data_IF_778265975752
#
_entry.id   IF_778265975752
#
_cell.length_a   1.000
_cell.length_b   1.000
_cell.length_c   1.000
_cell.angle_alpha   90.00
_cell.angle_beta   90.00
_cell.angle_gamma   90.00
#
_symmetry.space_group_name_H-M   'P 1'
#
loop_
_entity.id
_entity.type
_entity.pdbx_description
1 polymer ?
#
# COMPACT_ATOMS: atom_id res chain seq x y z
N UNK A 1 4.69 -9.46 -30.20
CA UNK A 1 4.44 -8.35 -29.87
C UNK A 1 4.51 -8.71 -28.02
N UNK A 2 5.32 -8.72 -26.99
CA UNK A 2 4.75 -8.10 -26.14
C UNK A 2 3.90 -6.77 -25.45
N UNK A 3 2.94 -7.50 -24.88
CA UNK A 3 2.53 -6.36 -24.33
C UNK A 3 2.94 -5.31 -23.10
N UNK A 4 2.61 -4.54 -22.69
CA UNK A 4 2.75 -3.78 -21.77
C UNK A 4 3.65 -4.43 -20.58
N UNK A 5 4.40 -4.27 -20.02
CA UNK A 5 4.62 -5.00 -18.42
C UNK A 5 4.03 -3.92 -17.06
N UNK A 6 2.94 -4.92 -16.55
CA UNK A 6 2.31 -4.15 -15.75
C UNK A 6 2.67 -4.24 -14.48
N UNK A 7 3.16 -3.49 -13.60
CA UNK A 7 3.42 -3.73 -11.95
C UNK A 7 2.69 -2.89 -11.48
N UNK A 8 1.96 -3.71 -10.21
CA UNK A 8 1.47 -2.82 -8.88
C UNK A 8 2.34 -2.53 -7.89
N UNK A 9 2.23 -1.67 -7.25
CA UNK A 9 3.30 -0.92 -6.25
C UNK A 9 2.23 -0.31 -5.46
N UNK A 10 2.26 -1.31 -4.12
CA UNK A 10 1.78 -1.09 -3.09
C UNK A 10 2.74 -0.06 -2.25
N UNK A 11 1.97 0.91 -1.58
CA UNK A 11 2.19 2.37 -0.82
C UNK A 11 1.25 2.34 0.51
N UNK A 12 2.22 2.55 1.43
CA UNK A 12 1.87 2.57 2.82
C UNK A 12 2.10 3.66 3.39
N UNK A 13 3.09 4.86 2.70
CA UNK A 13 3.34 6.02 3.12
C UNK A 13 4.88 5.94 3.94
N UNK A 14 4.89 4.68 4.10
CA UNK A 14 6.62 4.82 5.39
C UNK A 14 7.34 4.68 4.35
N UNK A 15 7.55 4.60 2.53
CA UNK A 15 8.22 4.26 1.69
C UNK A 15 9.42 5.07 1.74
N UNK A 16 10.59 4.53 1.95
CA UNK A 16 11.75 5.20 0.99
C UNK A 16 11.70 5.68 -0.20
N UNK A 17 12.01 6.74 -0.86
CA UNK A 17 12.21 7.09 -1.75
C UNK A 17 13.30 6.45 -3.21
N UNK A 18 14.23 5.81 -2.97
CA UNK A 18 14.93 5.30 -3.52
C UNK A 18 14.11 4.23 -3.63
N UNK A 19 12.97 3.47 -3.57
CA UNK A 19 12.11 2.48 -4.42
C UNK A 19 12.01 2.56 -5.64
N UNK A 20 11.94 4.17 -5.82
CA UNK A 20 11.36 4.58 -7.24
C UNK A 20 12.76 4.00 -8.18
N UNK A 21 14.13 4.62 -7.75
CA UNK A 21 15.53 4.33 -8.73
C UNK A 21 15.35 2.95 -8.59
N UNK A 22 15.80 1.96 -7.53
CA UNK A 22 15.25 0.80 -7.24
C UNK A 22 14.63 0.04 -8.68
N UNK A 23 13.63 0.30 -8.29
CA UNK A 23 12.53 0.14 -9.52
C UNK A 23 13.07 0.17 -11.01
N UNK A 24 13.66 1.36 -11.46
CA UNK A 24 14.18 1.91 -12.87
C UNK A 24 15.29 1.35 -12.90
N UNK A 25 16.21 0.83 -11.55
CA UNK A 25 17.38 -0.26 -12.18
C UNK A 25 17.30 -1.13 -12.66
N UNK A 26 15.89 -1.88 -12.22
CA UNK A 26 15.45 -3.67 -12.01
C UNK A 26 14.22 -4.14 -13.95
N UNK A 27 13.49 -2.59 -14.02
CA UNK A 27 12.66 -2.55 -15.42
C UNK A 27 13.40 -2.18 -16.52
N UNK A 28 14.72 -1.28 -16.30
CA UNK A 28 15.48 -1.15 -17.31
C UNK A 28 14.99 0.70 -17.76
N UNK A 29 16.16 1.40 -18.71
CA UNK A 29 15.97 2.28 -18.38
C UNK A 29 15.06 3.03 -19.75
N UNK A 30 14.63 1.70 -20.23
CA UNK A 30 13.78 2.23 -21.37
C UNK A 30 12.10 2.74 -21.40
N UNK A 31 11.49 2.18 -19.97
CA UNK A 31 10.39 2.26 -19.89
C UNK A 31 8.95 2.48 -20.35
N UNK A 32 9.27 2.30 -21.77
CA UNK A 32 8.46 2.89 -23.01
C UNK A 32 6.92 1.63 -23.36
N UNK A 33 7.56 0.80 -21.90
CA UNK A 33 6.10 -0.48 -22.13
C UNK A 33 5.86 -0.45 -21.09
N UNK A 34 6.05 0.39 -20.01
CA UNK A 34 5.56 -0.10 -18.66
C UNK A 34 4.53 0.99 -18.06
N UNK A 35 3.40 -0.20 -17.69
CA UNK A 35 2.23 0.53 -16.78
C UNK A 35 2.60 0.51 -15.19
N UNK A 36 2.43 1.18 -14.46
CA UNK A 36 2.71 1.38 -13.31
C UNK A 36 1.51 1.58 -12.41
N UNK A 37 0.56 0.90 -11.62
CA UNK A 37 -0.16 1.06 -10.57
C UNK A 37 0.32 1.29 -9.10
N UNK A 38 -0.11 2.68 -8.66
CA UNK A 38 0.49 2.94 -7.59
C UNK A 38 -0.70 2.44 -6.57
N UNK A 39 -0.63 1.52 -5.45
CA UNK A 39 -2.24 1.23 -4.73
C UNK A 39 -1.85 1.83 -3.44
N UNK A 40 -2.84 2.50 -2.45
CA UNK A 40 -2.80 2.81 -1.46
C UNK A 40 -4.12 2.29 -1.05
N UNK A 41 -3.94 1.42 0.37
CA UNK A 41 -5.31 0.75 1.14
C UNK A 41 -5.26 1.77 2.36
N UNK A 42 -6.13 1.89 2.35
CA UNK A 42 -6.60 2.56 3.88
C UNK A 42 -7.43 1.66 4.59
N UNK A 43 -6.38 0.84 5.57
CA UNK A 43 -7.20 -0.20 6.55
C UNK A 43 -8.46 0.02 6.92
N UNK A 44 -9.31 -0.70 6.91
CA UNK A 44 -10.66 -0.57 7.53
C UNK A 44 -10.88 -1.24 9.08
N UNK A 45 -9.57 -1.80 9.01
CA UNK A 45 -10.21 -3.49 10.27
C UNK A 45 -10.09 -2.88 11.25
N UNK A 46 -11.04 -3.43 12.18
CA UNK A 46 -11.47 -3.06 13.58
C UNK A 46 -10.40 -2.49 13.95
N UNK A 47 -9.03 -2.43 13.96
CA UNK A 47 -8.14 -1.80 14.90
C UNK A 47 -8.49 -0.43 15.18
N UNK A 48 -9.50 0.59 14.88
CA UNK A 48 -10.01 1.62 15.21
C UNK A 48 -10.94 1.53 16.68
N UNK A 49 -11.35 0.65 16.51
CA UNK A 49 -12.57 0.10 18.07
C UNK A 49 -12.07 -0.41 19.05
N UNK A 50 -11.02 -0.24 19.74
CA UNK A 50 -10.82 -0.57 21.26
C UNK A 50 -11.73 0.05 22.18
N UNK A 51 -12.76 -0.68 22.83
CA UNK A 51 -13.24 -0.54 23.17
C UNK A 51 -13.08 -0.03 25.07
N UNK A 52 -12.33 1.26 25.34
CA UNK A 52 -12.18 0.98 26.35
C UNK A 52 -13.33 1.07 27.37
N UNK A 53 -13.27 0.67 28.18
CA UNK A 53 -14.55 0.05 29.16
C UNK A 53 -14.60 -1.26 29.66
N UNK A 54 -14.14 -1.34 31.19
CA UNK A 54 -14.99 -2.52 31.25
C UNK A 54 -15.87 -3.39 31.33
N UNK A 55 -16.08 -4.38 30.88
CA UNK A 55 -17.05 -5.41 30.79
C UNK A 55 -18.63 -4.91 30.25
N UNK A 56 -19.47 -6.46 30.56
CA UNK A 56 -20.84 -6.19 29.32
C UNK A 56 -22.03 -5.61 30.26
N UNK A 57 -22.39 -4.41 29.53
CA UNK A 57 -23.77 -3.97 29.96
C UNK A 57 -24.67 -4.19 28.95
N UNK A 58 -25.80 -5.08 29.13
CA UNK A 58 -26.93 -5.12 28.01
C UNK A 58 -27.44 -4.13 28.25
N UNK A 59 -27.58 -3.26 27.23
CA UNK A 59 -28.78 -2.25 27.26
C UNK A 59 -28.68 -2.05 25.71
N UNK A 60 -29.81 -1.58 25.30
CA UNK A 60 -29.87 -0.87 23.72
C UNK A 60 -28.79 -0.06 23.32
N UNK A 61 -28.29 -0.13 22.17
CA UNK A 61 -27.11 0.90 22.10
C UNK A 61 -27.49 1.56 21.44
N UNK A 62 -27.14 3.08 22.29
CA UNK A 62 -27.34 4.34 21.56
C UNK A 62 -26.48 4.35 20.18
N UNK A 63 -27.36 4.49 19.27
CA UNK A 63 -27.35 5.11 17.68
C UNK A 63 -25.91 6.47 17.87
N UNK A 64 -24.80 6.05 17.61
CA UNK A 64 -23.84 7.46 17.46
C UNK A 64 -24.29 8.29 17.17
N UNK A 65 -24.33 9.18 18.35
CA UNK A 65 -23.95 10.65 17.67
C UNK A 65 -22.35 11.17 17.29
N UNK A 66 -22.07 10.28 16.89
CA UNK A 66 -20.68 10.62 16.43
C UNK A 66 -20.71 10.25 14.84
N UNK A 67 -22.01 10.17 13.96
CA UNK A 67 -21.50 10.22 12.46
C UNK A 67 -21.06 11.48 12.19
N UNK A 68 -21.53 12.53 12.70
CA UNK A 68 -20.23 13.67 11.78
C UNK A 68 -18.73 13.60 11.93
N UNK A 69 -18.57 13.48 13.48
CA UNK A 69 -17.14 13.01 13.59
C UNK A 69 -16.30 12.11 12.51
N UNK A 70 -17.09 11.06 12.60
CA UNK A 70 -16.75 9.54 11.88
C UNK A 70 -16.32 10.30 10.28
N UNK A 71 -17.50 10.62 9.47
CA UNK A 71 -16.97 11.48 8.43
C UNK A 71 -16.18 12.34 8.12
N UNK A 72 -15.75 12.89 9.46
CA UNK A 72 -14.42 14.29 9.07
C UNK A 72 -13.53 13.58 9.15
N UNK A 73 -13.17 12.51 9.91
CA UNK A 73 -12.13 11.87 10.23
C UNK A 73 -11.98 11.10 9.06
N UNK A 74 -13.11 10.20 8.20
CA UNK A 74 -12.74 9.18 7.10
C UNK A 74 -12.55 10.28 5.91
N UNK A 75 -12.95 11.29 5.81
CA UNK A 75 -12.73 12.42 4.45
C UNK A 75 -11.23 13.03 4.57
N UNK A 76 -10.91 13.12 6.20
CA UNK A 76 -9.32 13.49 5.82
C UNK A 76 -8.52 12.44 5.65
N UNK A 77 -8.69 11.45 6.10
CA UNK A 77 -7.90 9.92 5.50
C UNK A 77 -7.98 9.84 4.16
N UNK A 78 -8.76 9.91 3.49
CA UNK A 78 -9.19 10.08 1.96
C UNK A 78 -8.33 11.19 1.86
N UNK A 79 -8.39 11.84 1.83
CA UNK A 79 -7.80 13.31 1.29
C UNK A 79 -5.84 13.46 1.82
N UNK A 80 -5.95 12.74 3.09
CA UNK A 80 -3.75 12.56 2.93
C UNK A 80 -4.04 11.31 2.17
N UNK A 81 -4.84 10.01 1.97
CA UNK A 81 -4.51 8.92 0.93
C UNK A 81 -4.00 9.44 -0.26
N UNK A 82 -5.60 10.49 -0.60
CA UNK A 82 -5.11 11.29 -2.56
C UNK A 82 -3.56 11.84 -2.47
N UNK A 83 -3.23 12.59 -1.40
CA UNK A 83 -2.23 13.56 -1.78
C UNK A 83 -1.24 12.82 -1.60
N UNK A 84 -1.26 11.87 -0.52
CA UNK A 84 0.28 10.85 -0.46
C UNK A 84 0.32 10.40 -1.91
N UNK A 85 -0.79 9.63 -2.32
CA UNK A 85 -0.64 8.93 -3.84
C UNK A 85 0.00 9.87 -5.41
N UNK A 86 -0.58 11.19 -5.21
CA UNK A 86 -0.34 12.20 -5.80
C UNK A 86 1.25 12.72 -6.22
N UNK A 87 1.68 12.61 -4.91
CA UNK A 87 3.48 12.64 -4.16
C UNK A 87 4.22 11.62 -4.84
N UNK A 88 3.39 10.11 -4.53
CA UNK A 88 4.10 9.29 -5.03
C UNK A 88 4.16 8.88 -6.58
N UNK A 89 3.29 9.55 -7.52
CA UNK A 89 2.61 9.57 -9.11
C UNK A 89 3.92 10.45 -9.09
N UNK A 90 3.80 11.47 -8.81
CA UNK A 90 4.96 12.53 -9.34
C UNK A 90 6.37 12.07 -8.98
N UNK A 91 6.79 11.44 -8.30
CA UNK A 91 8.11 10.75 -8.09
C UNK A 91 8.37 9.59 -8.40
N UNK A 92 7.12 8.99 -9.34
CA UNK A 92 7.66 7.70 -10.31
C UNK A 92 7.30 8.02 -11.79
N UNK A 93 6.45 9.65 -11.77
CA UNK A 93 6.67 9.90 -13.45
C UNK A 93 8.28 10.58 -13.63
N UNK A 94 8.90 11.05 -12.39
CA UNK A 94 10.04 11.43 -12.93
C UNK A 94 11.43 10.79 -13.15
N UNK A 95 11.06 9.52 -12.27
CA UNK A 95 11.79 8.55 -11.95
C UNK A 95 12.00 7.11 -12.96
N UNK A 96 10.85 7.00 -14.06
CA UNK A 96 10.57 6.13 -15.07
C UNK A 96 9.83 6.99 -16.06
N UNK A 97 10.34 7.68 -17.03
CA UNK A 97 10.43 8.98 -17.97
C UNK A 97 9.94 7.73 -19.19
N UNK A 98 8.49 7.81 -19.44
CA UNK A 98 7.95 6.73 -20.34
C UNK A 98 6.94 5.82 -20.05
N UNK A 99 6.76 5.52 -18.60
CA UNK A 99 5.74 4.84 -18.06
C UNK A 99 4.90 5.58 -17.89
N UNK A 100 3.61 4.88 -18.07
CA UNK A 100 2.34 5.09 -17.72
C UNK A 100 2.24 4.68 -16.42
N UNK A 101 2.06 6.14 -15.28
CA UNK A 101 1.68 5.76 -13.89
C UNK A 101 0.38 6.16 -13.62
N UNK A 102 -0.34 5.41 -12.92
CA UNK A 102 -1.85 5.61 -12.89
C UNK A 102 -1.85 5.36 -11.07
N UNK A 103 -2.94 5.67 -10.16
CA UNK A 103 -2.66 5.53 -8.88
C UNK A 103 -4.41 5.20 -8.34
N UNK A 104 -4.34 4.29 -7.58
CA UNK A 104 -5.52 4.13 -6.81
C UNK A 104 -5.67 3.50 -5.42
N UNK A 105 -6.82 4.23 -4.80
CA UNK A 105 -7.37 4.40 -3.35
C UNK A 105 -8.41 3.39 -3.74
N UNK A 106 -8.03 2.58 -2.21
CA UNK A 106 -8.70 1.19 -1.93
C UNK A 106 -9.18 1.24 -0.75
N UNK A 107 -10.20 0.48 -0.01
CA UNK A 107 -10.43 0.38 1.55
C UNK A 107 -11.04 -0.67 1.85
N UNK A 108 -9.76 -1.61 2.61
CA UNK A 108 -10.22 -2.69 3.33
C UNK A 108 -9.01 -3.40 4.17
N UNK A 109 -8.69 -4.79 4.18
CA UNK A 109 -7.74 -5.15 4.57
C UNK A 109 -6.67 -5.09 3.53
N UNK A 110 -5.45 -4.63 3.88
CA UNK A 110 -4.35 -4.27 2.97
C UNK A 110 -3.91 -5.53 2.17
N UNK A 111 -3.72 -6.97 2.70
CA UNK A 111 -3.33 -8.27 2.31
C UNK A 111 -4.35 -8.63 1.10
N UNK A 112 -5.66 -8.35 1.58
CA UNK A 112 -7.10 -8.92 0.26
C UNK A 112 -6.96 -7.84 -0.62
N UNK A 113 -6.80 -6.43 -0.44
CA UNK A 113 -7.28 -5.35 -1.73
C UNK A 113 -6.21 -5.41 -2.16
N UNK A 114 -4.27 -5.85 -2.19
CA UNK A 114 -3.13 -5.87 -2.71
C UNK A 114 -3.69 -7.21 -3.96
N UNK A 115 -4.27 -8.05 -3.42
CA UNK A 115 -4.26 -9.57 -4.57
C UNK A 115 -5.17 -9.01 -4.89
N UNK A 116 -6.32 -8.92 -4.74
CA UNK A 116 -7.65 -8.23 -5.32
C UNK A 116 -7.25 -7.40 -6.58
N UNK A 117 -6.55 -6.00 -6.52
CA UNK A 117 -5.93 -5.18 -7.20
C UNK A 117 -4.57 -5.61 -8.08
N UNK A 118 -4.11 -6.11 -7.79
CA UNK A 118 -3.33 -7.18 -8.56
C UNK A 118 -3.79 -7.84 -9.56
N UNK A 119 -4.89 -8.53 -9.52
CA UNK A 119 -5.83 -9.29 -10.11
C UNK A 119 -6.36 -8.93 -11.18
N UNK A 120 -7.40 -7.51 -10.82
CA UNK A 120 -7.93 -6.68 -11.87
C UNK A 120 -6.87 -5.96 -12.57
N UNK A 121 -6.12 -5.48 -12.13
CA UNK A 121 -4.93 -4.89 -13.03
C UNK A 121 -4.04 -5.75 -14.23
N UNK A 122 -4.43 -6.72 -13.76
CA UNK A 122 -3.43 -7.82 -14.74
C UNK A 122 -2.06 -7.70 -14.57
N UNK A 123 -1.90 -7.55 -13.00
CA UNK A 123 -0.40 -6.76 -12.92
C UNK A 123 0.34 -8.48 -13.07
N UNK A 124 1.74 -8.11 -13.68
CA UNK A 124 2.30 -9.25 -14.09
C UNK A 124 3.41 -9.39 -12.98
N UNK A 125 3.86 -8.29 -12.01
CA UNK A 125 4.40 -7.89 -10.65
C UNK A 125 4.03 -7.31 -9.96
N UNK A 126 4.04 -8.00 -8.52
CA UNK A 126 3.85 -7.00 -7.64
C UNK A 126 4.83 -6.84 -6.73
N UNK A 127 4.92 -5.13 -6.40
CA UNK A 127 6.11 -4.66 -5.45
C UNK A 127 5.33 -4.08 -4.48
N UNK A 128 6.24 -4.81 -3.15
CA UNK A 128 5.99 -4.02 -1.81
C UNK A 128 7.32 -3.83 -1.11
N UNK A 129 7.07 -2.40 -0.33
CA UNK A 129 7.97 -2.29 0.32
C UNK A 129 8.00 -2.92 2.35
N UNK A 130 9.25 -3.62 2.35
CA UNK A 130 9.61 -4.06 3.15
C UNK A 130 9.47 -3.13 4.48
N UNK A 131 8.93 -3.60 5.50
CA UNK A 131 8.75 -2.37 6.53
C UNK A 131 9.99 -2.25 7.11
N UNK A 132 10.41 -0.84 7.27
CA UNK A 132 11.45 -0.59 7.85
C UNK A 132 11.75 -0.61 9.08
N UNK A 133 12.94 -1.15 9.80
CA UNK A 133 13.31 -1.47 11.44
C UNK A 133 12.54 -0.51 12.21
N UNK A 134 12.04 -0.75 13.35
CA UNK A 134 11.56 0.16 14.34
C UNK A 134 12.75 1.48 15.14
N UNK A 135 14.05 0.73 14.81
CA UNK A 135 14.93 1.63 15.34
C UNK A 135 16.54 0.25 15.43
N UNK A 136 17.53 1.38 15.50
CA UNK A 136 18.78 0.40 15.89
C UNK A 136 18.70 -0.68 16.91
N UNK A 137 18.12 -0.47 17.55
CA UNK A 137 17.94 -1.28 18.79
C UNK A 137 17.10 -2.53 18.83
N UNK A 138 16.04 -2.81 17.63
CA UNK A 138 14.87 -3.50 17.40
C UNK A 138 15.95 -5.39 17.41
N UNK A 139 15.63 -6.09 18.12
CA UNK A 139 16.89 -7.23 18.10
C UNK A 139 16.21 -8.44 17.59
N UNK A 140 15.12 -8.40 17.11
CA UNK A 140 14.08 -9.56 16.36
C UNK A 140 14.41 -9.51 15.05
N UNK A 141 13.96 -10.97 15.09
CA UNK A 141 14.68 -10.74 13.36
C UNK A 141 13.81 -10.26 12.56
N UNK A 142 14.60 -10.34 11.57
CA UNK A 142 14.12 -9.21 10.37
C UNK A 142 12.77 -9.77 9.68
N UNK A 143 11.41 -9.24 10.27
CA UNK A 143 10.12 -9.86 9.84
C UNK A 143 9.86 -9.05 8.79
N UNK A 144 9.35 -9.22 7.03
CA UNK A 144 8.37 -8.93 6.78
C UNK A 144 7.37 -7.95 6.71
N UNK A 145 6.89 -8.45 8.21
CA UNK A 145 5.43 -7.82 7.92
C UNK A 145 4.07 -8.57 7.57
N UNK A 146 3.19 -8.67 8.37
CA UNK A 146 2.27 -9.66 7.97
C UNK A 146 1.41 -9.38 6.81
N UNK A 147 1.01 -8.10 6.08
CA UNK A 147 0.44 -7.71 4.69
C UNK A 147 1.75 -8.14 4.01
N UNK A 148 3.18 -8.36 3.61
CA UNK A 148 4.13 -8.52 2.59
C UNK A 148 4.12 -10.26 2.72
N UNK A 149 3.95 -10.47 4.00
CA UNK A 149 4.03 -12.15 3.92
C UNK A 149 2.87 -12.59 3.73
N UNK A 150 1.51 -12.59 3.56
CA UNK A 150 0.45 -13.02 3.17
C UNK A 150 0.35 -12.44 2.06
N UNK A 151 1.05 -11.49 1.22
CA UNK A 151 0.97 -11.36 -0.08
C UNK A 151 2.17 -11.88 -0.64
N UNK A 152 3.17 -12.28 -0.29
CA UNK A 152 4.09 -13.21 -0.55
C UNK A 152 3.22 -14.83 -0.80
N UNK A 153 2.86 -15.03 -0.03
CA UNK A 153 2.15 -16.41 -0.19
C UNK A 153 0.85 -16.71 -0.92
N UNK A 154 0.16 -15.74 -1.20
CA UNK A 154 -1.21 -15.81 -1.81
C UNK A 154 -1.00 -15.10 -2.95
N UNK A 155 0.08 -14.63 -3.19
CA UNK A 155 -0.04 -13.67 -4.61
C UNK A 155 -0.43 -14.24 -5.87
N UNK A 156 -1.35 -13.87 -6.66
CA UNK A 156 -1.08 -15.23 -8.52
C UNK A 156 0.60 -14.54 -9.17
N UNK A 157 1.21 -13.80 -8.70
CA UNK A 157 2.11 -13.39 -9.95
C UNK A 157 3.54 -12.69 -8.78
N UNK A 158 4.91 -13.08 -10.13
CA UNK A 158 6.12 -12.92 -8.62
C UNK A 158 5.75 -11.50 -7.75
N UNK A 159 6.30 -11.70 -6.62
CA UNK A 159 6.71 -10.65 -5.57
C UNK A 159 7.85 -9.97 -5.35
N UNK A 160 8.18 -8.42 -5.55
CA UNK A 160 9.31 -8.26 -5.23
C UNK A 160 9.03 -7.43 -4.23
N UNK A 161 10.06 -7.80 -3.04
CA UNK A 161 10.73 -6.93 -2.07
C UNK A 161 11.32 -5.96 -1.98
N UNK A 162 11.27 -4.54 -1.85
CA UNK A 162 12.25 -3.58 -2.05
C UNK A 162 12.78 -3.46 -0.61
N UNK A 163 13.79 -3.34 -0.15
CA UNK A 163 14.36 -3.50 1.86
C UNK A 163 14.96 -1.75 1.51
N UNK A 164 15.06 -1.46 1.85
CA UNK A 164 16.14 -0.35 2.35
C UNK A 164 17.62 -0.76 2.67
N UNK A 165 17.79 -0.20 2.04
CA UNK A 165 19.58 -0.19 2.05
C UNK A 165 20.07 0.25 3.11
N UNK A 166 20.96 -0.32 4.63
CA UNK A 166 20.93 0.41 5.86
C UNK A 166 22.18 1.67 5.33
#
# INVERSE_FOLDING_TARGET
>A
MSGPRRVLVAIAGAEDPTIVAELAGLLGPDGTSLEVTLLHVVDSGPRGLLPIGPGPRRGPWPTPRNAPIQDRLTAAEDEGATALLAAWRERFAAGLPGATITSELRRGEPEHEIIAAATASRAGTVVLAARPRSGPTDPGPRSLGHVARFVVDHAPVPVLLVRRSA
#
